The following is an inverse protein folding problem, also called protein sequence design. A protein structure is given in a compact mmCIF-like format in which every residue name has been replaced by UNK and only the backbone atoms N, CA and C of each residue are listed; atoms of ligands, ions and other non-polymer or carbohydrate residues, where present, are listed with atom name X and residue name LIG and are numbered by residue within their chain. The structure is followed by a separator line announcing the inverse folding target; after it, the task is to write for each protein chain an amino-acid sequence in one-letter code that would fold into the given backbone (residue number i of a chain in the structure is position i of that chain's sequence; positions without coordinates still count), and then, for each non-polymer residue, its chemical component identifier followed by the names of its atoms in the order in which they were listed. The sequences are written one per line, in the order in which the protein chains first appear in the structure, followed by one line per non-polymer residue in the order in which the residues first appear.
data_IF_283370883080
#
_entry.id   IF_283370883080
#
_cell.length_a   1.000
_cell.length_b   1.000
_cell.length_c   1.000
_cell.angle_alpha   90.00
_cell.angle_beta   90.00
_cell.angle_gamma   90.00
#
_symmetry.space_group_name_H-M   'P 1'
#
loop_
_entity.id
_entity.type
_entity.pdbx_description
1 polymer ?
#
# COMPACT_ATOMS: atom_id res chain seq x y z
N UNK A 1 10.30 13.05 14.61
CA UNK A 1 9.73 13.55 13.92
C UNK A 1 8.11 12.84 14.01
N UNK A 2 7.18 13.56 14.03
CA UNK A 2 5.96 12.64 13.77
C UNK A 2 6.19 11.70 13.26
N UNK A 3 5.37 9.98 14.11
CA UNK A 3 5.33 8.87 13.41
C UNK A 3 3.77 8.98 12.65
N UNK A 4 3.87 9.62 11.59
CA UNK A 4 2.30 9.40 10.56
C UNK A 4 2.88 8.98 9.87
N UNK A 5 1.63 7.95 8.96
CA UNK A 5 2.52 7.42 7.28
C UNK A 5 1.19 8.05 6.39
N UNK A 6 1.11 7.94 5.43
CA UNK A 6 0.35 7.60 4.17
C UNK A 6 0.93 6.73 3.45
N UNK A 7 0.12 5.79 3.25
CA UNK A 7 0.40 4.08 2.53
C UNK A 7 -0.84 4.07 1.25
N UNK A 8 0.01 4.33 0.45
CA UNK A 8 -0.44 4.36 -1.25
C UNK A 8 -0.01 3.01 -1.24
N UNK A 9 -1.55 1.90 -2.04
CA UNK A 9 -1.02 0.80 -2.53
C UNK A 9 -1.80 0.68 -4.18
N UNK A 10 -1.20 0.77 -4.65
CA UNK A 10 -1.38 0.48 -6.04
C UNK A 10 -1.65 -0.88 -6.30
N UNK A 11 -3.05 -1.15 -6.65
CA UNK A 11 -3.51 -2.59 -7.46
C UNK A 11 -2.55 -2.82 -8.32
N UNK A 12 -2.01 -4.45 -8.54
CA UNK A 12 -1.72 -4.56 -9.57
C UNK A 12 -0.34 -3.63 -10.29
N UNK A 13 0.14 -2.66 -9.95
CA UNK A 13 1.72 -2.62 -10.31
C UNK A 13 2.89 -3.21 -10.59
N UNK A 14 3.26 -3.11 -11.41
CA UNK A 14 4.78 -4.20 -11.77
C UNK A 14 5.35 -3.27 -12.03
N UNK A 15 7.04 -3.66 -11.23
CA UNK A 15 7.97 -2.95 -11.07
C UNK A 15 8.42 -2.46 -12.48
N UNK A 16 8.47 -2.80 -13.28
CA UNK A 16 8.98 -2.24 -14.35
C UNK A 16 8.30 -1.05 -14.87
N UNK A 17 6.84 -0.96 -15.21
CA UNK A 17 5.80 -0.20 -15.16
C UNK A 17 5.89 0.94 -14.13
N UNK A 18 6.31 0.72 -12.65
CA UNK A 18 6.78 1.44 -12.00
C UNK A 18 8.15 2.43 -12.46
N UNK A 19 8.66 1.69 -12.59
CA UNK A 19 10.18 2.36 -13.37
C UNK A 19 9.83 3.40 -14.54
N UNK A 20 9.38 2.62 -15.16
CA UNK A 20 8.74 3.30 -16.68
C UNK A 20 8.38 4.56 -16.51
N UNK A 21 7.08 4.77 -15.86
CA UNK A 21 5.60 5.50 -15.56
C UNK A 21 5.68 6.36 -14.12
N UNK A 22 6.06 6.02 -13.02
CA UNK A 22 6.16 6.73 -12.34
C UNK A 22 7.49 7.92 -12.10
N UNK A 23 7.10 8.74 -13.20
CA UNK A 23 8.42 9.70 -13.27
C UNK A 23 8.44 10.63 -11.86
N UNK A 24 7.75 10.97 -11.54
CA UNK A 24 7.87 12.03 -10.06
C UNK A 24 8.52 11.21 -9.00
N UNK A 25 7.96 10.23 -8.50
CA UNK A 25 8.94 9.00 -8.18
C UNK A 25 10.53 8.83 -8.51
N UNK A 26 10.22 8.41 -9.41
CA UNK A 26 11.99 8.29 -9.78
C UNK A 26 12.87 9.19 -9.48
N UNK A 27 12.07 10.57 -10.13
CA UNK A 27 12.98 11.73 -9.80
C UNK A 27 13.05 11.85 -8.31
N UNK A 28 12.26 11.43 -7.31
CA UNK A 28 12.57 11.63 -5.84
C UNK A 28 13.42 10.62 -5.48
N UNK A 29 13.96 9.53 -6.26
CA UNK A 29 15.01 8.92 -5.73
C UNK A 29 16.19 9.14 -6.41
N UNK A 30 16.25 9.93 -7.82
CA UNK A 30 17.26 10.28 -8.31
C UNK A 30 18.21 11.34 -7.69
N UNK A 31 17.03 12.14 -6.73
CA UNK A 31 17.37 13.32 -5.99
C UNK A 31 17.69 13.08 -4.85
N UNK A 32 17.53 11.44 -4.32
CA UNK A 32 17.74 11.19 -3.12
C UNK A 32 17.12 12.20 -1.76
N UNK A 33 15.71 11.72 -2.28
CA UNK A 33 14.52 12.05 -1.18
C UNK A 33 13.83 10.62 -1.28
N UNK A 34 13.58 9.97 -1.87
CA UNK A 34 12.92 9.28 -1.35
C UNK A 34 13.88 7.63 -1.79
N UNK A 35 13.95 6.44 -0.84
CA UNK A 35 14.41 5.09 -1.47
C UNK A 35 13.36 4.42 -2.16
N UNK A 36 14.00 3.06 -2.97
CA UNK A 36 13.43 2.45 -3.83
C UNK A 36 14.14 1.18 -3.93
N UNK A 37 12.72 -0.02 -3.71
CA UNK A 37 13.39 -1.00 -3.64
C UNK A 37 12.50 -1.88 -4.39
N UNK A 38 13.45 -3.13 -5.29
CA UNK A 38 12.40 -4.04 -5.52
C UNK A 38 11.42 -5.31 -5.01
N UNK A 39 10.74 -5.54 -4.99
CA UNK A 39 9.75 -6.30 -3.86
C UNK A 39 9.41 -7.45 -4.50
N UNK A 40 9.74 -8.66 -4.24
CA UNK A 40 9.19 -10.13 -4.49
C UNK A 40 7.98 -10.24 -3.94
N UNK A 41 6.64 -10.10 -4.74
CA UNK A 41 5.52 -10.46 -4.21
C UNK A 41 5.56 -11.51 -3.53
N UNK A 42 4.42 -11.65 -2.12
CA UNK A 42 4.31 -13.26 -2.12
C UNK A 42 3.07 -14.20 -3.31
N UNK A 43 3.13 -15.72 -2.67
CA UNK A 43 1.86 -16.43 -3.62
C UNK A 43 0.55 -16.88 -1.98
N UNK A 44 -0.32 -16.78 -2.90
CA UNK A 44 -0.99 -16.42 -4.27
C UNK A 44 -0.43 -14.91 -4.63
N UNK A 45 -0.26 -14.75 -5.92
CA UNK A 45 -0.15 -12.69 -6.88
C UNK A 45 -1.62 -12.65 -7.11
N UNK A 46 -2.39 -12.64 -6.05
CA UNK A 46 -3.69 -12.25 -5.75
C UNK A 46 -4.23 -11.24 -4.71
N UNK A 47 -4.99 -10.74 -4.96
CA UNK A 47 -5.22 -9.22 -4.05
C UNK A 47 -5.52 -9.27 -3.15
N UNK A 48 -6.58 -10.32 -2.75
CA UNK A 48 -6.88 -10.28 -1.13
C UNK A 48 -6.26 -11.29 -0.51
N UNK A 49 -5.44 -12.19 -0.42
CA UNK A 49 -4.45 -12.87 -0.06
C UNK A 49 -2.91 -11.98 0.27
N UNK A 50 -2.61 -10.79 -0.84
CA UNK A 50 -1.98 -10.17 -0.89
C UNK A 50 -2.64 -9.11 0.47
N UNK A 51 -3.69 -8.40 0.48
CA UNK A 51 -4.06 -7.36 0.95
C UNK A 51 -4.04 -7.90 2.68
N UNK A 52 -4.20 -8.98 2.67
CA UNK A 52 -4.13 -9.86 4.44
C UNK A 52 -2.43 -10.18 4.52
N UNK A 53 -1.48 -10.28 3.30
CA UNK A 53 -0.38 -10.70 3.82
C UNK A 53 0.36 -9.28 4.22
N UNK A 54 0.18 -8.07 3.44
CA UNK A 54 0.65 -6.67 3.45
C UNK A 54 0.47 -5.78 5.06
N UNK A 55 -0.73 -6.08 5.60
CA UNK A 55 -0.94 -5.90 7.04
C UNK A 55 -1.06 -6.82 8.18
N UNK A 56 -0.40 -8.17 7.90
CA UNK A 56 -0.38 -8.56 9.01
C UNK A 56 1.10 -8.80 9.33
N UNK A 57 1.97 -8.90 7.97
CA UNK A 57 3.35 -9.50 7.48
C UNK A 57 3.63 -11.18 7.48
N UNK A 58 2.44 -12.08 7.35
CA UNK A 58 1.99 -13.24 7.69
C UNK A 58 2.27 -14.08 6.19
N UNK A 59 2.55 -15.09 5.98
CA UNK A 59 2.25 -15.72 4.58
C UNK A 59 1.03 -16.15 4.18
N UNK A 60 0.28 -16.42 3.00
CA UNK A 60 -1.03 -17.09 2.30
C UNK A 60 -1.30 -18.00 3.30
N UNK A 61 -0.53 -18.90 3.18
CA UNK A 61 -0.50 -20.26 4.32
C UNK A 61 -0.91 -20.56 5.36
N UNK A 62 0.09 -19.15 6.15
CA UNK A 62 -0.53 -19.32 7.68
C UNK A 62 -1.99 -18.32 8.05
N UNK A 63 -1.75 -17.32 7.47
CA UNK A 63 -3.35 -16.60 7.48
C UNK A 63 -4.62 -17.51 6.85
N UNK A 64 -4.41 -17.96 6.21
CA UNK A 64 -5.41 -19.61 5.45
C UNK A 64 -6.68 -18.12 4.41
N UNK A 65 -5.89 -16.93 4.05
CA UNK A 65 -7.10 -16.30 2.70
C UNK A 65 -6.03 -16.58 1.80
N UNK A 66 -6.22 -17.70 1.00
CA UNK A 66 -5.27 -18.10 0.08
C UNK A 66 -6.23 -17.74 -1.22
N UNK A 67 -7.44 -17.53 -1.42
CA UNK A 67 -7.64 -16.95 -2.92
C UNK A 67 -8.55 -16.02 -2.66
N UNK A 68 -8.56 -15.40 -3.55
CA UNK A 68 -10.22 -13.72 -3.71
C UNK A 68 -11.44 -14.29 -3.72
N UNK A 69 -11.68 -16.03 -3.27
CA UNK A 69 -13.22 -16.23 -2.71
C UNK A 69 -13.15 -16.30 -1.32
N UNK A 70 -12.04 -16.39 -0.72
CA UNK A 70 -12.32 -16.51 0.92
C UNK A 70 -12.87 -15.07 1.52
N UNK A 71 -13.99 -15.53 1.98
CA UNK A 71 -14.63 -13.73 2.55
C UNK A 71 -14.88 -13.94 4.30
N UNK A 72 -13.96 -13.93 5.16
CA UNK A 72 -13.85 -13.42 6.72
C UNK A 72 -12.77 -12.31 6.66
N UNK A 73 -13.27 -11.96 8.46
CA UNK A 73 -12.52 -11.33 9.07
C UNK A 73 -10.92 -11.64 9.17
N UNK A 74 -9.63 -11.29 9.28
CA UNK A 74 -8.71 -11.86 9.66
C UNK A 74 -8.66 -12.46 11.11
N UNK A 75 -7.52 -13.57 11.28
CA UNK A 75 -7.80 -14.24 12.45
C UNK A 75 -6.12 -13.85 12.95
N UNK A 76 -5.31 -13.17 12.22
CA UNK A 76 -4.10 -12.79 12.63
C UNK A 76 -4.01 -11.48 13.76
N UNK A 77 -2.76 -10.77 14.00
CA UNK A 77 -2.60 -9.95 14.58
C UNK A 77 -2.00 -8.50 13.48
N UNK A 78 -3.28 -7.58 12.87
CA UNK A 78 -2.44 -6.61 11.77
C UNK A 78 -2.93 -5.25 12.38
N UNK A 79 -1.82 -4.76 11.42
CA UNK A 79 -1.67 -3.07 11.43
C UNK A 79 -3.03 -2.56 12.40
N UNK A 80 -3.65 -2.52 11.81
CA UNK A 80 -4.89 -1.64 12.16
C UNK A 80 -5.36 -2.10 13.74
N UNK A 81 -4.91 -3.04 14.32
CA UNK A 81 -5.47 -3.60 15.92
C UNK A 81 -4.40 -3.15 16.76
N UNK A 82 -3.26 -3.41 15.57
CA UNK A 82 -1.87 -2.62 16.86
C UNK A 82 -1.42 -0.86 16.70
N UNK A 83 -2.40 -0.22 15.36
CA UNK A 83 -2.69 1.17 15.56
C UNK A 83 -3.70 1.96 16.43
N UNK A 84 -4.41 1.03 16.34
CA UNK A 84 -5.58 1.33 17.39
C UNK A 84 -5.07 0.59 19.43
N UNK A 85 -4.46 -0.11 19.45
CA UNK A 85 -3.62 -0.48 20.42
C UNK A 85 -2.80 0.72 20.64
N UNK A 86 -1.93 1.46 20.22
CA UNK A 86 -0.91 2.39 20.06
C UNK A 86 -2.06 3.49 20.44
N UNK A 87 -2.78 3.70 20.55
CA UNK A 87 -3.67 5.10 20.41
C UNK A 87 -3.34 6.00 19.02
N UNK A 88 -3.43 5.22 17.95
CA UNK A 88 -3.41 6.01 16.13
C UNK A 88 -4.04 5.31 15.68
N UNK A 89 -4.61 7.23 15.17
CA UNK A 89 -6.00 7.27 14.62
C UNK A 89 -5.90 6.60 12.81
N UNK A 90 -6.72 6.25 12.67
CA UNK A 90 -6.68 5.40 11.35
C UNK A 90 -7.76 6.06 10.10
N UNK A 91 -7.18 5.92 8.56
CA UNK A 91 -8.09 6.80 7.81
C UNK A 91 -7.73 5.79 6.57
N UNK A 92 -8.81 5.02 5.78
CA UNK A 92 -9.09 3.84 4.85
C UNK A 92 -10.19 4.67 3.98
N UNK A 93 -9.47 4.59 2.51
CA UNK A 93 -9.93 4.57 1.41
C UNK A 93 -9.70 3.09 0.15
N UNK A 94 -10.17 2.46 0.37
CA UNK A 94 -9.63 1.26 -0.55
C UNK A 94 -11.23 0.29 -0.98
N UNK A 95 -10.59 -0.33 -1.71
CA UNK A 95 -11.68 -1.65 -2.27
C UNK A 95 -11.94 -2.33 -0.67
N UNK A 96 -13.82 -2.48 -0.70
CA UNK A 96 -14.32 -3.18 0.15
C UNK A 96 -13.74 -3.99 0.72
N UNK A 97 -13.19 -5.35 0.33
CA UNK A 97 -12.13 -6.63 0.61
C UNK A 97 -11.19 -5.91 1.96
N UNK A 98 -11.00 -4.77 1.79
CA UNK A 98 -10.24 -4.77 3.01
C UNK A 98 -11.25 -4.49 4.53
N UNK A 99 -12.38 -3.77 4.03
CA UNK A 99 -13.66 -4.18 4.79
C UNK A 99 -13.91 -5.26 5.76
N UNK A 100 -13.86 -6.34 4.60
CA UNK A 100 -14.39 -7.67 4.93
C UNK A 100 -13.03 -8.25 5.55
N UNK A 101 -11.67 -7.90 5.50
CA UNK A 101 -10.78 -8.10 6.40
C UNK A 101 -10.65 -7.69 7.99
N UNK A 102 -11.30 -6.75 7.76
CA UNK A 102 -11.08 -5.83 9.57
C UNK A 102 -12.16 -5.15 9.93
N UNK A 103 -13.24 -5.35 9.55
CA UNK A 103 -14.92 -4.52 10.23
C UNK A 103 -15.58 -5.49 10.14
N UNK A 104 -16.10 -5.88 8.54
CA UNK A 104 -17.37 -6.89 8.87
C UNK A 104 -17.10 -7.54 7.25
N UNK A 105 -17.83 -9.11 7.56
CA UNK A 105 -17.71 -9.82 6.53
C UNK A 105 -18.90 -10.76 6.56
N UNK A 106 -19.69 -11.23 5.27
CA UNK A 106 -19.87 -10.11 4.25
C UNK A 106 -19.85 -8.68 4.03
N UNK A 107 -19.48 -7.67 3.21
CA UNK A 107 -19.95 -6.80 3.16
C UNK A 107 -21.28 -6.46 2.93
N UNK A 108 -21.54 -5.46 3.37
CA UNK A 108 -23.09 -4.80 3.67
C UNK A 108 -23.18 -3.30 3.03
N UNK A 109 -23.05 -3.36 1.47
CA UNK A 109 -23.25 -1.79 0.74
C UNK A 109 -23.34 -0.54 1.32
N UNK A 110 -24.67 -0.75 2.02
CA UNK A 110 -25.78 0.07 2.45
C UNK A 110 -25.35 0.31 4.02
N UNK A 111 -24.19 0.16 4.36
CA UNK A 111 -23.98 -0.12 6.10
C UNK A 111 -22.45 0.56 6.13
N UNK A 112 -21.75 -0.53 5.15
CA UNK A 112 -19.82 -0.63 5.38
C UNK A 112 -19.22 0.28 4.67
N UNK A 113 -19.87 1.08 3.28
CA UNK A 113 -19.33 1.96 2.21
C UNK A 113 -18.84 3.10 3.29
N UNK A 114 -19.51 3.79 3.57
CA UNK A 114 -18.78 4.91 4.68
C UNK A 114 -19.13 4.55 6.16
N UNK A 115 -18.13 4.31 6.68
CA UNK A 115 -17.24 3.81 7.81
C UNK A 115 -16.36 4.63 9.45
N UNK A 116 -17.68 5.07 10.36
CA UNK A 116 -16.70 5.73 11.59
C UNK A 116 -17.07 4.99 12.52
N UNK A 117 -15.96 4.77 13.10
CA UNK A 117 -16.28 4.34 14.73
C UNK A 117 -14.96 3.92 15.40
N UNK A 118 -14.86 5.08 16.26
CA UNK A 118 -13.25 5.08 16.64
C UNK A 118 -13.54 3.84 17.95
N UNK A 119 -13.94 3.12 18.14
CA UNK A 119 -13.89 1.80 18.78
C UNK A 119 -13.85 0.39 18.25
N UNK A 120 -13.89 0.34 16.78
CA UNK A 120 -13.06 -0.29 15.67
C UNK A 120 -11.91 0.04 15.58
N UNK A 121 -11.16 -1.35 14.66
CA UNK A 121 -9.71 -0.78 14.23
C UNK A 121 -9.38 0.03 13.17
N UNK A 122 -10.41 0.05 12.48
CA UNK A 122 -10.07 1.62 11.43
C UNK A 122 -11.33 2.98 11.71
N UNK A 123 -10.61 3.77 12.27
CA UNK A 123 -11.41 4.91 12.93
C UNK A 123 -12.45 5.54 12.17
N UNK A 124 -11.99 5.35 10.72
CA UNK A 124 -12.93 5.87 9.54
C UNK A 124 -12.58 5.85 8.26
N UNK A 125 -13.48 5.14 7.32
CA UNK A 125 -12.47 4.62 6.08
C UNK A 125 -14.29 4.91 4.86
N UNK A 126 -13.54 5.12 3.52
CA UNK A 126 -14.76 4.71 2.75
C UNK A 126 -14.30 3.80 1.58
N UNK A 127 -15.43 2.70 1.30
CA UNK A 127 -14.84 1.09 0.96
C UNK A 127 -16.07 1.07 -0.25
N UNK A 128 -15.72 1.51 -1.57
CA UNK A 128 -15.94 1.54 -2.56
C UNK A 128 -15.84 -0.33 -3.06
N UNK A 129 -17.05 -0.71 -3.72
CA UNK A 129 -17.25 -1.74 -4.53
C UNK A 129 -17.23 -2.23 -5.89
N UNK A 130 -17.09 -0.94 -6.41
CA UNK A 130 -16.94 -0.79 -8.18
C UNK A 130 -15.50 -0.71 -8.43
N UNK A 131 -15.23 -1.77 -9.33
CA UNK A 131 -13.87 -1.95 -10.37
C UNK A 131 -13.29 -0.98 -10.97
N UNK A 132 -14.31 0.28 -11.35
CA UNK A 132 -13.85 1.09 -12.08
C UNK A 132 -14.27 2.82 -11.42
N UNK A 133 -13.98 2.51 -10.12
CA UNK A 133 -13.97 3.81 -9.26
C UNK A 133 -13.18 4.49 -9.31
N UNK A 134 -13.29 5.85 -9.76
CA UNK A 134 -11.90 6.74 -10.39
C UNK A 134 -11.16 7.19 -9.16
N UNK A 135 -9.56 6.58 -9.36
CA UNK A 135 -8.88 6.92 -8.63
C UNK A 135 -8.29 8.27 -8.06
N UNK A 136 -9.18 9.11 -8.88
CA UNK A 136 -8.58 10.74 -8.77
C UNK A 136 -9.80 10.87 -7.86
N UNK A 137 -10.82 10.61 -7.25
CA UNK A 137 -11.75 10.64 -6.73
C UNK A 137 -11.72 10.31 -5.12
N UNK A 138 -10.60 8.92 -5.21
CA UNK A 138 -10.63 8.79 -4.04
C UNK A 138 -9.55 9.24 -3.54
N UNK A 139 -8.18 9.93 -4.26
CA UNK A 139 -7.24 11.16 -3.61
C UNK A 139 -8.11 11.86 -2.86
N UNK A 140 -8.98 12.77 -3.79
CA UNK A 140 -9.31 13.98 -3.53
C UNK A 140 -10.71 13.93 -2.12
N UNK A 141 -10.89 12.81 -1.77
CA UNK A 141 -11.76 12.37 -1.03
C UNK A 141 -11.02 12.21 0.16
N UNK A 142 -10.01 11.52 0.19
CA UNK A 142 -8.77 11.43 1.27
C UNK A 142 -8.15 12.87 1.68
N UNK A 143 -8.08 13.50 0.78
CA UNK A 143 -7.37 14.91 0.97
C UNK A 143 -8.43 15.80 1.24
N UNK A 144 -9.55 15.73 1.60
CA UNK A 144 -10.68 16.29 1.90
C UNK A 144 -10.73 15.89 3.45
N UNK A 145 -11.07 14.80 4.10
CA UNK A 145 -10.65 13.96 5.18
C UNK A 145 -9.60 14.70 5.78
N UNK A 146 -8.54 14.69 5.34
CA UNK A 146 -6.92 14.70 5.48
C UNK A 146 -7.32 16.41 6.48
N UNK A 147 -8.37 17.19 5.86
CA UNK A 147 -7.97 18.34 5.96
C UNK A 147 -9.36 18.62 7.13
N UNK A 148 -9.97 17.99 7.69
CA UNK A 148 -11.11 18.28 8.41
C UNK A 148 -10.43 18.19 9.95
N UNK A 149 -9.57 16.50 9.87
CA UNK A 149 -8.83 15.89 11.31
C UNK A 149 -7.91 15.74 11.11
N UNK A 150 -7.07 15.22 11.63
CA UNK A 150 -5.49 14.54 11.95
C UNK A 150 -5.73 13.04 12.00
N UNK A 151 -4.78 12.68 11.23
CA UNK A 151 -4.77 11.16 11.60
C UNK A 151 -3.44 10.33 11.38
N UNK A 152 -2.88 9.63 12.17
CA UNK A 152 -1.73 8.55 12.24
C UNK A 152 -1.41 8.23 10.87
N UNK A 153 -2.22 7.32 10.62
CA UNK A 153 -2.10 6.17 8.79
C UNK A 153 -3.68 6.71 8.15
N UNK A 154 -3.14 6.95 7.28
CA UNK A 154 -3.72 7.09 6.07
C UNK A 154 -3.96 6.15 4.75
N UNK A 155 -4.17 4.70 4.97
CA UNK A 155 -4.21 4.13 3.40
C UNK A 155 -5.13 4.71 2.30
N UNK A 156 -4.63 4.88 1.02
CA UNK A 156 -4.98 4.65 -0.23
C UNK A 156 -4.67 3.94 -0.91
N UNK A 157 -5.94 3.37 -1.62
CA UNK A 157 -5.44 2.11 -2.18
C UNK A 157 -6.76 1.87 -3.66
N UNK A 158 -6.10 2.51 -4.79
CA UNK A 158 -6.63 3.11 -6.18
C UNK A 158 -6.18 1.22 -6.66
N UNK A 159 -7.64 1.02 -7.58
CA UNK A 159 -7.57 -0.25 -8.10
C UNK A 159 -8.03 -0.27 -10.09
N UNK A 160 -7.68 1.13 -10.32
CA UNK A 160 -7.12 1.65 -11.65
C UNK A 160 -6.14 0.90 -12.86
N UNK A 161 -5.05 0.70 -12.21
CA UNK A 161 -3.94 -0.21 -12.73
C UNK A 161 -4.25 -1.35 -13.21
N UNK A 162 -4.75 -2.32 -11.86
CA UNK A 162 -5.42 -3.63 -12.12
C UNK A 162 -6.21 -3.94 -12.93
N UNK A 163 -7.75 -2.68 -13.16
CA UNK A 163 -8.34 -2.91 -13.86
C UNK A 163 -8.53 -2.67 -15.15
N UNK A 164 -7.57 -1.91 -15.74
CA UNK A 164 -6.85 -1.68 -16.58
C UNK A 164 -5.62 -2.61 -17.08
N UNK A 165 -4.89 -3.60 -16.32
CA UNK A 165 -4.17 -4.58 -16.38
C UNK A 165 -5.37 -5.76 -17.18
N UNK A 166 -6.59 -6.17 -16.27
CA UNK A 166 -7.43 -6.78 -16.16
C UNK A 166 -8.13 -7.38 -18.03
N UNK A 167 -8.25 -5.70 -18.12
CA UNK A 167 -8.95 -5.59 -19.30
C UNK A 167 -8.14 -5.57 -20.83
N UNK A 168 -7.20 -5.34 -20.33
CA UNK A 168 -6.02 -4.92 -22.01
C UNK A 168 -4.88 -5.84 -21.30
N UNK A 169 -4.02 -5.88 -20.45
CA UNK A 169 -3.32 -6.86 -20.07
C UNK A 169 -1.97 -5.66 -19.93
N UNK A 170 -0.84 -6.58 -18.99
CA UNK A 170 0.69 -5.35 -19.36
C UNK A 170 1.22 -5.33 -20.55
N UNK A 171 1.77 -4.14 -20.88
CA UNK A 171 2.70 -4.00 -21.96
C UNK A 171 0.93 -2.98 -23.00
N UNK A 172 -0.16 -3.16 -22.58
CA UNK A 172 -0.71 -2.28 -23.25
C UNK A 172 -0.49 -0.99 -22.79
N UNK A 173 -0.99 -0.03 -24.26
CA UNK A 173 -0.89 1.45 -23.77
C UNK A 173 -2.33 2.08 -22.29
N UNK A 174 -3.29 1.41 -22.29
CA UNK A 174 -4.14 1.78 -21.02
C UNK A 174 -3.72 1.38 -20.13
N UNK A 175 -2.95 0.47 -19.76
CA UNK A 175 -2.29 0.04 -18.50
C UNK A 175 -1.13 1.34 -18.21
N UNK A 176 -0.20 1.54 -19.40
CA UNK A 176 0.97 1.99 -19.21
C UNK A 176 -0.01 3.85 -18.89
N UNK A 177 -1.20 4.00 -19.44
CA UNK A 177 -1.78 5.21 -18.76
C UNK A 177 -2.91 5.44 -17.55
N UNK A 178 -3.05 4.22 -17.59
CA UNK A 178 -3.22 3.91 -15.79
C UNK A 178 -2.38 4.19 -14.84
N UNK A 179 -1.30 3.80 -14.98
CA UNK A 179 -0.04 4.12 -14.25
C UNK A 179 0.51 5.70 -14.29
N UNK A 180 0.31 6.54 -15.58
CA UNK A 180 0.72 7.70 -15.53
C UNK A 180 -0.27 8.27 -14.88
N UNK A 181 -1.42 7.93 -14.79
CA UNK A 181 -2.43 9.08 -14.38
C UNK A 181 -1.75 8.77 -12.91
N UNK A 182 -1.73 7.56 -11.84
CA UNK A 182 -1.24 7.83 -10.55
C UNK A 182 -0.43 8.29 -10.49
N UNK A 183 1.21 8.44 -11.46
CA UNK A 183 2.11 9.47 -11.08
C UNK A 183 1.81 10.73 -11.00
N UNK A 184 0.47 11.29 -11.98
CA UNK A 184 0.38 12.84 -11.83
C UNK A 184 -0.38 13.23 -10.79
N UNK A 185 -1.17 11.97 -9.62
CA UNK A 185 -2.00 11.88 -8.84
C UNK A 185 -1.49 12.15 -7.57
N UNK A 186 -0.15 11.09 -7.39
CA UNK A 186 0.96 11.27 -6.40
C UNK A 186 1.48 12.50 -6.40
N UNK A 187 2.55 12.99 -8.27
CA UNK A 187 3.29 14.36 -7.68
C UNK A 187 2.37 15.68 -7.26
N UNK A 188 0.88 14.93 -7.06
CA UNK A 188 -0.17 16.07 -6.67
C UNK A 188 0.28 16.22 -5.16
N UNK A 189 -0.24 14.93 -4.55
CA UNK A 189 0.02 14.72 -3.12
C UNK A 189 0.83 14.71 -2.29
N UNK A 190 1.48 13.97 -2.70
CA UNK A 190 2.97 13.85 -1.96
C UNK A 190 3.45 14.93 -1.30
N UNK A 191 3.82 16.15 -1.72
CA UNK A 191 4.64 17.16 -1.38
C UNK A 191 3.71 17.73 -0.14
N UNK A 192 2.06 17.75 -0.38
CA UNK A 192 1.47 18.20 0.43
C UNK A 192 1.51 17.33 2.07
N UNK A 193 0.97 15.94 1.94
CA UNK A 193 1.31 15.15 2.68
C UNK A 193 2.78 15.39 3.36
N UNK A 194 3.74 15.28 2.67
CA UNK A 194 5.34 15.81 3.25
C UNK A 194 5.13 17.05 4.11
N UNK A 195 4.52 17.92 3.71
CA UNK A 195 4.50 19.18 4.50
C UNK A 195 3.83 19.33 5.80
N UNK A 196 2.65 18.40 5.65
CA UNK A 196 1.99 17.99 7.13
C UNK A 196 2.41 16.79 7.96
N UNK A 197 3.75 16.60 7.28
CA UNK A 197 4.64 15.64 8.38
C UNK A 197 4.60 14.50 8.20
N UNK A 198 3.76 13.89 7.33
CA UNK A 198 3.46 12.29 7.21
C UNK A 198 4.77 11.65 6.24
N UNK A 199 5.31 10.64 6.38
CA UNK A 199 5.86 9.65 6.16
C UNK A 199 5.16 8.98 5.13
N UNK A 200 6.07 9.10 3.39
CA UNK A 200 4.73 8.39 2.67
C UNK A 200 5.34 6.89 2.43
N UNK A 201 5.05 5.95 1.63
CA UNK A 201 5.19 4.42 1.29
C UNK A 201 4.35 4.17 -0.07
N UNK A 202 4.90 3.95 -0.89
CA UNK A 202 3.83 3.90 -2.67
C UNK A 202 4.43 2.29 -2.50
N UNK A 203 3.49 1.39 -2.73
CA UNK A 203 3.97 -0.18 -3.09
C UNK A 203 3.00 -0.66 -3.89
N UNK A 204 3.15 -1.84 -4.09
CA UNK A 204 2.01 -2.67 -4.93
C UNK A 204 1.63 -4.27 -4.70
N UNK A 205 0.41 -4.89 -4.24
CA UNK A 205 0.37 -6.41 -4.29
C UNK A 205 0.20 -7.35 -4.65
N UNK A 206 0.50 -6.73 -6.13
CA UNK A 206 1.26 -8.14 -7.08
C UNK A 206 0.94 -7.34 -8.87
N UNK A 207 1.75 -8.24 -9.17
CA UNK A 207 2.17 -7.82 -10.74
C UNK A 207 0.67 -7.90 -11.43
N UNK A 208 1.29 -7.95 -13.18
CA UNK A 208 -0.11 -8.27 -13.89
C UNK A 208 0.31 -9.01 -15.57
N UNK A 209 -0.05 -10.09 -15.78
CA UNK A 209 1.15 -10.51 -17.15
C UNK A 209 0.68 -10.03 -18.53
N UNK A 210 0.87 -9.95 -19.53
CA UNK A 210 0.25 -9.24 -20.58
C UNK A 210 -0.86 -10.32 -21.35
N UNK A 211 -1.39 -10.97 -20.84
CA UNK A 211 -2.52 -11.51 -20.83
C UNK A 211 -3.99 -11.34 -19.80
N UNK A 212 -3.47 -10.62 -18.87
CA UNK A 212 -3.96 -9.61 -17.93
C UNK A 212 -4.66 -10.58 -16.72
N UNK A 213 -3.70 -11.58 -16.45
CA UNK A 213 -4.14 -12.61 -15.58
C UNK A 213 -2.74 -12.22 -14.38
N UNK A 214 -3.47 -12.33 -13.40
CA UNK A 214 -2.67 -12.54 -11.93
C UNK A 214 -2.70 -13.92 -10.96
N UNK A 215 -2.27 -14.06 -10.17
CA UNK A 215 -2.27 -15.17 -9.10
C UNK A 215 -0.97 -16.52 -9.09
N UNK A 216 -0.30 -16.24 -9.96
CA UNK A 216 0.70 -17.07 -10.77
C UNK A 216 1.76 -16.85 -10.05
N UNK A 217 2.84 -17.73 -10.15
CA UNK A 217 4.77 -17.48 -9.81
C UNK A 217 5.34 -16.78 -11.06
N UNK A 218 5.18 -16.15 -11.98
CA UNK A 218 5.40 -15.47 -12.85
C UNK A 218 6.40 -14.18 -12.93
N UNK A 219 7.35 -13.72 -12.81
CA UNK A 219 8.18 -12.24 -12.33
C UNK A 219 7.14 -11.28 -12.79
N UNK A 220 6.40 -11.21 -13.95
CA UNK A 220 5.61 -10.35 -14.16
C UNK A 220 4.31 -10.54 -13.20
N UNK A 221 3.97 -11.17 -12.52
CA UNK A 221 2.81 -11.08 -11.45
C UNK A 221 3.40 -11.06 -10.51
N UNK A 222 4.87 -11.36 -10.15
CA UNK A 222 5.33 -11.28 -8.59
C UNK A 222 6.15 -9.67 -8.46
N UNK A 223 6.91 -9.33 -9.35
CA UNK A 223 7.55 -8.00 -9.43
C UNK A 223 7.22 -6.68 -9.25
N UNK A 224 7.24 -6.22 -7.95
CA UNK A 224 6.42 -5.24 -7.63
C UNK A 224 7.51 -3.70 -7.68
N UNK A 225 7.17 -3.07 -7.10
CA UNK A 225 8.30 -1.79 -6.74
C UNK A 225 7.55 -1.31 -5.55
N UNK A 226 8.34 -0.69 -4.37
CA UNK A 226 8.43 -0.03 -3.45
C UNK A 226 8.93 0.97 -3.07
N UNK A 227 8.38 2.52 -2.76
CA UNK A 227 9.12 3.88 -2.78
C UNK A 227 8.86 4.23 -1.11
N UNK A 228 10.02 4.71 -0.51
CA UNK A 228 9.66 5.04 0.93
C UNK A 228 10.44 6.52 0.89
N UNK A 229 9.64 7.78 1.09
CA UNK A 229 10.07 9.19 1.84
C UNK A 229 9.97 9.11 3.10
N UNK A 230 10.74 8.74 3.62
CA UNK A 230 11.06 8.45 5.17
C UNK A 230 12.93 9.28 5.68
N UNK A 231 12.40 10.18 6.34
CA UNK A 231 14.28 10.36 6.67
C UNK A 231 14.68 9.95 7.48
N UNK A 232 14.61 8.81 8.50
CA UNK A 232 15.47 8.00 8.48
C UNK A 232 15.69 6.60 8.18
N UNK A 233 15.03 6.48 6.62
CA UNK A 233 15.12 5.69 5.38
C UNK A 233 16.98 6.22 4.97
N UNK A 234 17.76 5.59 4.28
CA UNK A 234 18.24 5.47 3.13
C UNK A 234 18.08 5.72 1.94
N UNK A 235 17.95 7.25 0.91
CA UNK A 235 17.67 7.57 -0.12
C UNK A 235 18.62 6.92 -0.97
N UNK A 236 17.81 6.87 -2.06
CA UNK A 236 18.24 6.20 -3.23
C UNK A 236 17.71 4.75 -4.02
N UNK A 237 17.95 4.17 -4.93
CA UNK A 237 17.90 2.69 -5.13
C UNK A 237 18.94 1.66 -4.23
N UNK A 238 18.17 0.97 -4.05
CA UNK A 238 18.59 0.01 -3.18
C UNK A 238 18.97 -1.14 -4.01
N UNK A 239 19.93 -2.12 -3.81
CA UNK A 239 20.19 -3.50 -4.81
C UNK A 239 19.62 -4.49 -3.79
N UNK A 240 18.85 -4.42 -2.28
CA UNK A 240 18.30 -5.55 -1.82
C UNK A 240 17.06 -5.21 -2.18
N UNK A 241 16.35 -6.97 -2.47
CA UNK A 241 14.92 -6.84 -2.50
C UNK A 241 14.34 -7.56 -2.00
N UNK A 242 13.31 -6.55 -1.23
CA UNK A 242 12.29 -7.15 -0.26
C UNK A 242 10.97 -7.93 -0.45
N UNK A 243 10.62 -8.20 0.50
CA UNK A 243 9.37 -9.41 -0.07
C UNK A 243 7.89 -8.34 0.89
N UNK A 244 6.97 -8.90 -0.01
CA UNK A 244 5.53 -8.50 0.69
C UNK A 244 5.33 -8.39 2.02
N UNK A 245 5.99 -9.85 3.19
CA UNK A 245 5.84 -9.84 4.29
C UNK A 245 6.79 -9.04 5.06
N UNK A 246 7.60 -7.71 3.93
CA UNK A 246 8.57 -6.50 4.96
C UNK A 246 7.45 -5.34 5.14
N UNK A 247 6.43 -5.67 4.93
CA UNK A 247 5.27 -4.29 4.21
C UNK A 247 4.77 -3.80 5.84
N UNK A 248 4.17 -4.82 6.34
CA UNK A 248 3.73 -5.05 7.88
C UNK A 248 4.67 -4.18 8.91
N UNK A 249 6.21 -4.85 8.85
CA UNK A 249 7.46 -4.63 9.80
C UNK A 249 7.34 -2.86 8.94
N UNK A 250 7.62 -2.64 7.72
CA UNK A 250 7.93 -1.06 7.37
C UNK A 250 6.76 -0.18 8.53
N UNK A 251 5.89 -0.49 7.93
CA UNK A 251 4.52 0.35 8.63
C UNK A 251 4.84 0.39 9.36
N UNK A 252 5.00 -0.47 10.38
CA UNK A 252 5.46 -0.49 12.08
C UNK A 252 6.11 0.66 12.55
N UNK A 253 7.90 0.37 11.61
CA UNK A 253 8.91 0.97 11.83
C UNK A 253 8.30 2.77 11.28
N UNK A 254 7.54 3.05 10.06
CA UNK A 254 7.46 4.21 10.20
C UNK A 254 6.39 4.96 10.89
N UNK A 255 5.65 4.49 11.14
CA UNK A 255 4.15 4.10 12.79
C UNK A 255 4.78 4.50 14.04
N UNK A 256 6.17 4.14 14.30
CA UNK A 256 7.04 3.73 15.74
C UNK A 256 5.83 2.98 16.10
N UNK A 257 5.69 1.44 16.10
CA UNK A 257 4.86 0.77 16.53
C UNK A 257 5.33 -0.25 16.76
N UNK A 258 5.97 -1.34 17.90
CA UNK A 258 6.52 -2.76 17.88
C UNK A 258 6.28 -3.33 16.68
N UNK A 259 6.54 -3.84 15.96
CA UNK A 259 6.24 -4.98 14.98
C UNK A 259 5.67 -6.46 15.84
N UNK A 260 4.79 -6.92 15.38
CA UNK A 260 3.93 -8.67 15.84
C UNK A 260 5.35 -9.53 15.50
N UNK A 261 5.19 -10.47 16.54
CA UNK A 261 5.94 -11.78 16.68
C UNK A 261 6.39 -12.22 15.87
N UNK A 262 5.19 -12.64 14.84
CA UNK A 262 4.95 -13.16 13.19
C UNK A 262 5.23 -12.59 12.28
N UNK A 263 6.10 -11.02 12.71
CA UNK A 263 6.56 -10.26 11.56
C UNK A 263 7.94 -10.25 11.36
N UNK A 264 8.55 -10.74 10.09
CA UNK A 264 9.77 -11.19 9.85
C UNK A 264 10.70 -9.19 10.41
N UNK A 265 12.13 -9.62 10.07
CA UNK A 265 12.83 -8.33 10.58
C UNK A 265 12.96 -7.41 9.09
N UNK A 266 12.89 -6.26 9.19
CA UNK A 266 12.80 -5.34 8.50
C UNK A 266 14.65 -5.46 8.05
N UNK A 267 14.63 -5.51 6.69
CA UNK A 267 15.54 -5.44 5.75
C UNK A 267 16.12 -4.01 5.16
N UNK A 268 15.09 -2.77 5.16
CA UNK A 268 15.33 -1.51 4.83
C UNK A 268 16.26 -1.13 5.46
N UNK A 269 16.76 -0.31 4.07
CA UNK A 269 18.32 0.39 5.10
C UNK A 269 17.99 1.42 5.30
N UNK A 270 18.24 1.71 6.72
CA UNK A 270 18.14 2.86 7.95
C UNK A 270 19.22 3.73 7.67
N UNK A 271 18.96 5.12 7.56
CA UNK A 271 19.94 6.01 7.09
C UNK A 271 20.73 6.47 8.22
N UNK A 272 22.00 5.98 8.59
CA UNK A 272 23.67 6.36 9.28
C UNK A 272 23.98 7.36 9.57
N UNK A 273 23.32 8.34 10.05
CA UNK A 273 24.04 9.65 9.96
C UNK A 273 25.12 10.12 10.53
N UNK A 274 26.35 8.81 11.09
CA UNK A 274 27.39 9.02 11.27
C UNK A 274 28.26 8.41 9.87
N UNK A 275 27.59 8.26 9.18
CA UNK A 275 28.58 7.77 7.72
C UNK A 275 29.05 9.13 6.95
N UNK A 276 27.99 10.47 7.20
CA UNK A 276 28.37 11.61 6.19
C UNK A 276 29.90 12.60 6.78
N UNK A 277 29.91 12.21 7.60
CA UNK A 277 30.83 13.03 8.72
C UNK A 277 32.43 12.43 8.51
N UNK A 278 32.81 11.72 7.36
CA UNK A 278 34.03 11.31 6.82
C UNK A 278 33.81 11.41 5.40
#
# INVERSE_FOLDING_TARGET
MPNKAVFVLLDGLQSQYAREHLGYLEHCVEKQKAAKYEVLGELPSASRPMYETIFTGVSALEHGITNNGIVRLSNQKHLFQMLKNAHKKSLVFAYYWISELYLSAPFDKDKDMLHEDSNSCIDRGFFYYGDTFPDSHLYSMAAQFMKQDTYDFVLIHPMGIDDAGHKFGAGSKEYSQAVIQNDKLLSTYIPMWLDQGYSVVVAADHGMSEQGYHGGNSNSQRNTALYIIDPRVQPGFSKKQLTTLEMAPLLCFVLGIEASEKMKELEVDLYDKDKKEQ
#
